data_IF_583334051203
#
_entry.id   IF_583334051203
#
_cell.length_a   1.000
_cell.length_b   1.000
_cell.length_c   1.000
_cell.angle_alpha   90.00
_cell.angle_beta   90.00
_cell.angle_gamma   90.00
#
_symmetry.space_group_name_H-M   'P 1'
#
loop_
_entity.id
_entity.type
_entity.pdbx_description
1 polymer ?
#
# COMPACT_ATOMS: atom_id res chain seq x y z
N UNK A 1 -37.81 8.52 -49.79
CA UNK A 1 -37.76 9.05 -48.74
C UNK A 1 -37.70 8.53 -47.68
N UNK A 2 -38.96 7.52 -47.24
CA UNK A 2 -39.37 6.74 -45.74
C UNK A 2 -37.73 5.72 -45.62
N UNK A 3 -36.59 5.13 -46.57
CA UNK A 3 -35.38 4.62 -46.05
C UNK A 3 -34.59 5.53 -45.63
N UNK A 4 -34.00 7.14 -45.43
CA UNK A 4 -33.66 8.09 -45.35
C UNK A 4 -33.94 8.18 -43.97
N UNK A 5 -35.14 8.69 -43.38
CA UNK A 5 -35.25 8.27 -41.92
C UNK A 5 -35.17 7.75 -41.36
N UNK A 6 -35.48 6.23 -41.75
CA UNK A 6 -34.93 5.25 -40.77
C UNK A 6 -33.61 4.67 -40.71
N UNK A 7 -32.27 5.52 -41.64
CA UNK A 7 -31.28 5.64 -41.30
C UNK A 7 -30.71 6.54 -40.17
N UNK A 8 -31.17 7.54 -40.32
CA UNK A 8 -31.46 8.73 -39.54
C UNK A 8 -31.35 8.73 -37.99
N UNK A 9 -32.98 7.87 -37.69
CA UNK A 9 -33.25 7.51 -36.52
C UNK A 9 -32.14 6.11 -35.73
N UNK A 10 -31.74 5.01 -36.73
CA UNK A 10 -30.80 4.33 -36.15
C UNK A 10 -29.31 4.69 -36.03
N UNK A 11 -28.87 5.58 -36.01
CA UNK A 11 -27.75 6.09 -36.09
C UNK A 11 -27.78 7.15 -34.77
N UNK A 12 -29.16 8.15 -33.81
CA UNK A 12 -29.47 8.45 -32.86
C UNK A 12 -29.18 7.22 -31.77
N UNK A 13 -30.07 6.41 -32.15
CA UNK A 13 -30.11 5.12 -31.28
C UNK A 13 -28.49 4.37 -30.96
N UNK A 14 -27.77 4.17 -31.84
CA UNK A 14 -26.66 3.95 -31.56
C UNK A 14 -25.50 4.84 -31.10
N UNK A 15 -25.67 6.07 -30.53
CA UNK A 15 -25.45 6.88 -30.31
C UNK A 15 -25.23 6.94 -28.72
N UNK A 16 -26.77 6.85 -27.94
CA UNK A 16 -26.90 6.93 -26.48
C UNK A 16 -26.27 5.59 -26.25
N UNK A 17 -25.82 4.58 -26.74
CA UNK A 17 -25.26 3.42 -25.99
C UNK A 17 -24.07 3.45 -25.45
N UNK A 18 -23.25 4.81 -25.81
CA UNK A 18 -21.56 4.20 -25.41
C UNK A 18 -21.56 4.93 -23.80
N UNK A 19 -22.51 5.38 -23.59
CA UNK A 19 -21.94 6.36 -22.36
C UNK A 19 -22.00 5.41 -21.32
N UNK A 20 -22.51 4.21 -21.17
CA UNK A 20 -22.76 3.35 -19.91
C UNK A 20 -21.24 2.27 -19.37
N UNK A 21 -19.96 2.72 -19.35
CA UNK A 21 -18.88 2.17 -19.16
C UNK A 21 -18.30 3.47 -18.44
N UNK A 22 -18.40 3.84 -17.65
CA UNK A 22 -18.27 4.59 -16.48
C UNK A 22 -17.69 3.42 -15.64
N UNK A 23 -16.45 3.36 -15.71
CA UNK A 23 -15.47 2.72 -14.71
C UNK A 23 -15.72 2.38 -13.49
N UNK A 24 -16.51 1.26 -13.23
CA UNK A 24 -16.21 0.85 -11.72
C UNK A 24 -15.39 0.01 -11.65
N UNK A 25 -14.10 1.88 -11.52
CA UNK A 25 -12.60 0.91 -10.63
C UNK A 25 -12.70 0.77 -9.55
N UNK A 26 -12.82 -0.87 -9.48
CA UNK A 26 -12.58 -1.42 -8.10
C UNK A 26 -11.11 -0.82 -7.66
N UNK A 27 -11.26 0.23 -6.64
CA UNK A 27 -10.40 0.56 -5.79
C UNK A 27 -10.21 -0.91 -5.12
N UNK A 28 -9.10 -1.38 -5.05
CA UNK A 28 -8.42 -2.42 -4.65
C UNK A 28 -7.62 -1.62 -2.80
N UNK A 29 -8.82 -2.04 -2.03
CA UNK A 29 -8.84 -1.13 -0.68
C UNK A 29 -8.50 -2.62 0.29
N UNK A 30 -7.32 -3.23 -0.33
CA UNK A 30 -6.90 -4.19 0.29
C UNK A 30 -5.39 -3.34 0.50
N UNK A 31 -5.61 -2.15 0.78
CA UNK A 31 -4.28 -1.45 1.58
C UNK A 31 -4.59 -1.36 2.86
N UNK A 32 -3.79 -3.39 3.53
CA UNK A 32 -3.37 -3.56 4.97
C UNK A 32 -2.78 -1.83 5.48
N UNK A 33 -3.58 -1.29 5.90
CA UNK A 33 -3.77 0.09 6.71
C UNK A 33 -2.81 -0.12 8.10
N UNK A 34 -1.21 -0.25 8.16
CA UNK A 34 -0.30 -0.16 8.87
C UNK A 34 -1.04 0.83 10.40
N UNK A 35 -1.39 0.01 11.13
CA UNK A 35 -2.15 0.79 12.79
C UNK A 35 -0.71 0.70 13.38
N UNK A 36 -1.24 2.35 13.50
CA UNK A 36 -0.12 3.13 14.97
C UNK A 36 -0.91 2.69 16.09
N UNK A 37 -0.09 2.70 17.21
CA UNK A 37 -0.21 2.76 18.39
C UNK A 37 0.89 3.64 19.30
N UNK A 38 0.29 4.58 20.56
CA UNK A 38 0.87 5.09 21.63
C UNK A 38 1.87 4.17 22.73
N UNK A 39 3.04 4.03 23.18
CA UNK A 39 3.74 2.92 23.38
C UNK A 39 3.40 3.35 24.70
N UNK A 40 2.97 4.10 24.84
CA UNK A 40 2.34 4.81 26.51
C UNK A 40 0.76 4.36 26.59
N UNK A 41 0.15 4.72 25.54
CA UNK A 41 -1.47 4.75 25.54
C UNK A 41 -2.16 3.65 24.39
N UNK A 42 -2.33 2.42 24.86
CA UNK A 42 -2.68 1.39 23.91
C UNK A 42 -3.92 1.70 23.33
N UNK A 43 -4.37 2.55 24.41
CA UNK A 43 -6.35 3.09 23.46
C UNK A 43 -6.10 4.10 22.27
N UNK A 44 -5.31 4.75 21.71
CA UNK A 44 -4.73 5.37 21.28
C UNK A 44 -4.12 4.73 20.02
N UNK A 45 -4.77 4.54 19.12
CA UNK A 45 -4.35 3.96 17.49
C UNK A 45 -5.03 5.08 16.39
N UNK A 46 -4.08 4.67 15.80
CA UNK A 46 -4.14 5.40 14.33
C UNK A 46 -4.43 4.96 12.90
N UNK A 47 -4.54 4.83 12.04
CA UNK A 47 -4.18 4.56 10.48
C UNK A 47 -3.32 5.24 10.24
N UNK A 48 -3.06 6.54 10.01
CA UNK A 48 -1.48 6.97 9.91
C UNK A 48 -0.82 7.12 10.59
N UNK A 49 1.05 7.80 10.41
CA UNK A 49 1.82 7.76 11.73
C UNK A 49 1.82 9.64 12.00
N UNK A 50 1.73 9.44 13.02
CA UNK A 50 1.55 10.89 13.80
C UNK A 50 2.34 10.48 15.15
N UNK A 51 2.18 11.86 16.25
CA UNK A 51 2.10 12.39 17.45
C UNK A 51 0.87 11.51 18.01
N UNK A 52 0.73 11.03 19.64
CA UNK A 52 -0.50 10.59 20.19
C UNK A 52 -0.98 12.15 20.93
N UNK A 53 -2.35 12.16 20.78
CA UNK A 53 -2.79 13.41 21.23
C UNK A 53 -2.80 13.77 22.92
N UNK A 54 -2.46 12.51 23.56
CA UNK A 54 -2.64 12.08 24.97
C UNK A 54 -1.01 13.06 25.42
N UNK A 55 0.23 12.67 25.04
CA UNK A 55 1.53 12.69 25.41
C UNK A 55 2.41 13.32 24.25
N UNK A 56 2.31 13.67 23.06
CA UNK A 56 2.65 14.03 22.00
C UNK A 56 4.21 13.25 21.84
N UNK A 57 4.13 12.04 21.77
CA UNK A 57 4.64 10.97 21.66
C UNK A 57 4.85 10.20 20.10
N UNK A 58 5.57 9.87 19.45
CA UNK A 58 5.52 9.57 18.45
C UNK A 58 4.37 7.57 18.10
N UNK A 59 3.46 7.46 17.18
CA UNK A 59 2.87 6.67 17.58
C UNK A 59 3.47 5.66 16.65
N UNK A 60 4.40 4.16 17.60
CA UNK A 60 4.84 3.26 16.53
C UNK A 60 3.79 2.49 16.24
N UNK A 61 4.06 1.36 15.14
CA UNK A 61 3.34 0.52 14.35
C UNK A 61 2.97 -0.48 15.37
N UNK A 62 1.78 -0.79 15.15
CA UNK A 62 1.22 -1.94 16.35
C UNK A 62 1.70 -3.41 16.17
N UNK A 63 2.09 -3.42 17.30
CA UNK A 63 2.44 -5.04 17.54
C UNK A 63 1.82 -6.47 16.63
N UNK A 64 0.60 -5.83 16.07
CA UNK A 64 -0.33 -6.72 15.61
C UNK A 64 0.41 -6.84 14.32
N UNK A 65 0.70 -5.48 13.46
CA UNK A 65 1.36 -5.43 12.13
C UNK A 65 2.95 -5.54 12.44
N UNK A 66 3.50 -5.29 13.51
CA UNK A 66 4.99 -6.01 13.88
C UNK A 66 5.31 -7.63 13.43
N UNK A 67 4.21 -8.25 14.15
CA UNK A 67 3.98 -9.77 14.19
C UNK A 67 3.89 -10.03 12.91
N UNK A 68 3.09 -9.37 12.44
CA UNK A 68 2.75 -9.92 11.13
C UNK A 68 4.08 -9.50 9.87
N UNK A 69 4.58 -8.95 9.95
CA UNK A 69 6.07 -8.69 9.66
C UNK A 69 6.93 -9.45 10.09
N UNK A 70 6.60 -10.12 11.13
CA UNK A 70 8.00 -11.11 11.71
C UNK A 70 7.49 -12.46 10.98
N UNK A 71 6.15 -12.73 11.21
CA UNK A 71 5.54 -13.82 10.69
C UNK A 71 6.00 -13.77 8.72
N UNK A 72 5.72 -12.32 8.07
CA UNK A 72 5.92 -12.49 6.60
C UNK A 72 7.45 -12.07 6.62
N UNK A 73 8.45 -12.98 6.85
CA UNK A 73 9.67 -13.11 6.53
C UNK A 73 9.85 -13.56 4.89
N UNK A 74 10.50 -12.87 4.18
CA UNK A 74 10.79 -12.98 2.96
C UNK A 74 12.43 -13.59 2.48
N UNK A 75 12.27 -14.70 2.06
CA UNK A 75 13.28 -15.49 1.69
C UNK A 75 13.79 -15.32 0.79
N UNK A 76 15.72 -14.94 0.58
CA UNK A 76 16.16 -14.43 -1.42
C UNK A 76 17.15 -15.00 -1.30
N UNK A 77 17.28 -16.16 -2.54
CA UNK A 77 18.26 -16.83 -2.81
C UNK A 77 19.50 -15.38 -3.49
N UNK A 78 20.92 -15.90 -2.53
CA UNK A 78 22.41 -14.82 -2.33
C UNK A 78 22.39 -15.26 -4.14
N UNK A 79 22.25 -16.34 -4.33
CA UNK A 79 23.01 -16.20 -6.15
C UNK A 79 21.57 -16.02 -7.41
N UNK A 80 20.62 -16.20 -6.87
CA UNK A 80 19.19 -15.45 -7.90
C UNK A 80 18.43 -14.36 -7.11
N UNK A 81 18.76 -13.26 -7.54
CA UNK A 81 17.57 -12.33 -6.31
C UNK A 81 16.03 -12.15 -6.96
N UNK A 82 15.88 -12.89 -8.17
CA UNK A 82 14.75 -12.65 -9.26
C UNK A 82 14.06 -13.87 -7.87
N UNK A 83 14.64 -14.72 -7.11
CA UNK A 83 13.90 -16.09 -6.41
C UNK A 83 13.64 -15.57 -5.50
N UNK A 84 12.17 -15.44 -4.66
CA UNK A 84 12.00 -14.66 -3.58
C UNK A 84 10.70 -15.89 -3.15
N UNK A 85 10.73 -16.13 -1.61
CA UNK A 85 9.98 -17.09 -1.02
C UNK A 85 9.72 -16.31 0.42
N UNK A 86 7.95 -16.83 0.52
CA UNK A 86 7.59 -16.37 1.87
C UNK A 86 8.09 -17.26 3.00
N UNK A 87 8.40 -18.68 2.62
CA UNK A 87 8.72 -19.94 3.13
C UNK A 87 10.35 -20.10 3.12
N UNK A 88 10.97 -20.64 4.63
CA UNK A 88 12.47 -20.75 4.76
C UNK A 88 12.54 -22.28 3.13
N UNK A 89 13.64 -22.37 2.94
CA UNK A 89 13.31 -23.68 1.94
C UNK A 89 14.96 -23.28 1.01
N UNK A 90 15.37 -24.43 0.05
CA UNK A 90 16.60 -24.48 -1.11
C UNK A 90 15.42 -23.43 -2.11
N UNK A 91 16.72 -22.90 -2.98
CA UNK A 91 16.07 -21.94 -4.00
C UNK A 91 16.28 -22.69 -5.02
N UNK A 92 14.73 -23.45 -6.01
CA UNK A 92 14.58 -24.01 -7.36
C UNK A 92 15.39 -23.74 -7.96
N UNK A 93 16.17 -22.84 -8.31
CA UNK A 93 16.73 -22.70 -9.47
C UNK A 93 18.96 -23.18 -9.47
N UNK A 94 19.25 -22.90 -8.11
CA UNK A 94 20.29 -23.34 -7.48
C UNK A 94 20.76 -24.52 -6.45
N UNK A 95 19.36 -24.56 -5.72
CA UNK A 95 19.84 -25.44 -4.75
C UNK A 95 20.19 -25.03 -3.21
N UNK A 96 20.31 -23.94 -3.43
CA UNK A 96 20.83 -23.40 -2.11
C UNK A 96 19.94 -22.57 -0.64
N UNK A 97 20.33 -22.68 -0.11
CA UNK A 97 19.67 -21.92 1.20
C UNK A 97 18.67 -20.65 0.74
N UNK A 98 17.85 -20.64 0.79
CA UNK A 98 17.86 -18.95 0.76
C UNK A 98 17.58 -18.39 2.31
N UNK A 99 18.38 -17.13 2.16
CA UNK A 99 18.72 -16.11 3.00
C UNK A 99 17.28 -15.27 3.36
N UNK A 100 17.57 -15.30 4.74
CA UNK A 100 16.12 -13.83 5.27
C UNK A 100 16.52 -12.39 4.65
N UNK A 101 15.47 -12.46 3.84
CA UNK A 101 15.17 -10.41 3.59
C UNK A 101 14.48 -9.79 4.53
N UNK A 102 14.62 -8.66 5.64
CA UNK A 102 14.01 -8.16 5.97
C UNK A 102 13.39 -7.32 5.25
N UNK A 103 12.37 -6.66 5.57
CA UNK A 103 11.33 -5.94 4.70
C UNK A 103 11.27 -5.19 5.96
N UNK A 104 12.06 -4.20 6.11
CA UNK A 104 12.28 -2.62 7.00
C UNK A 104 11.03 -1.95 6.29
N UNK A 105 9.74 -1.74 7.37
CA UNK A 105 8.82 -0.66 7.06
C UNK A 105 9.41 0.82 6.67
N UNK A 106 10.25 1.32 5.22
CA UNK A 106 10.25 2.23 4.96
C UNK A 106 10.52 3.37 5.53
N UNK A 107 12.11 3.97 6.02
CA UNK A 107 12.36 5.29 5.93
C UNK A 107 12.29 6.17 4.94
N UNK A 108 11.07 6.82 5.11
CA UNK A 108 10.62 7.93 4.17
C UNK A 108 9.61 8.94 5.22
N UNK A 109 10.29 9.66 5.23
CA UNK A 109 9.81 11.21 5.14
C UNK A 109 11.38 12.16 6.12
N UNK A 110 11.86 12.90 4.43
CA UNK A 110 12.94 13.77 4.09
C UNK A 110 12.42 15.04 5.65
N UNK A 111 13.62 15.51 6.45
CA UNK A 111 14.02 16.69 6.61
C UNK A 111 12.76 17.38 5.67
N UNK A 112 12.19 18.63 6.90
CA UNK A 112 11.83 19.92 6.43
C UNK A 112 12.65 20.59 7.46
N UNK A 113 13.70 21.42 7.20
CA UNK A 113 14.11 22.35 8.20
C UNK A 113 13.61 23.70 8.62
N UNK A 114 12.84 24.14 9.07
CA UNK A 114 12.50 25.40 9.42
C UNK A 114 12.94 25.93 10.67
N UNK A 115 13.99 26.14 10.35
CA UNK A 115 15.43 27.48 11.09
C UNK A 115 14.89 28.62 10.85
N UNK A 116 13.88 29.06 11.58
CA UNK A 116 13.27 30.38 11.93
C UNK A 116 13.96 30.59 13.29
N UNK A 117 14.93 31.25 13.22
CA UNK A 117 15.40 32.18 13.96
C UNK A 117 15.01 33.02 13.77
N UNK A 118 13.74 34.01 14.63
CA UNK A 118 13.16 35.27 14.22
C UNK A 118 13.59 35.65 15.93
N UNK A 119 14.69 36.61 16.02
CA UNK A 119 14.73 37.71 17.38
C UNK A 119 13.77 38.39 17.88
N UNK A 120 14.19 38.04 19.62
CA UNK A 120 13.63 39.09 20.44
C UNK A 120 15.07 39.42 21.14
#
# INVERSE_FOLDING_TARGET
>A
MKRMFVLTVAFFITSLTIFAQEKAGKKDTAQHHAVYTCPMHPDVKSATPGKCPKCGMDLALSKKEQMKMEVMKMYTCPMHSDVTSDKPGKCPKCGMDLVEKKKSPNKKMKMKKDSTAVRR
#
